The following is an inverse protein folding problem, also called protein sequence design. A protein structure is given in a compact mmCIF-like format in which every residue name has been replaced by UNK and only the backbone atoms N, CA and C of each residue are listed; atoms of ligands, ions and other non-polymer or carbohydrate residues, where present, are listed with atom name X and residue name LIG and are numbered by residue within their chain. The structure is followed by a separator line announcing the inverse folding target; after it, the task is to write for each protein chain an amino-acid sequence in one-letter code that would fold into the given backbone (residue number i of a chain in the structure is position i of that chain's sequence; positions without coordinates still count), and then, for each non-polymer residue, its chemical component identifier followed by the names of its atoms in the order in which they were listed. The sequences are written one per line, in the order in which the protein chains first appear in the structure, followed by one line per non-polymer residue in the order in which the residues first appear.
data_IF_038445605712
#
_entry.id   IF_038445605712
#
_cell.length_a   1.000
_cell.length_b   1.000
_cell.length_c   1.000
_cell.angle_alpha   90.00
_cell.angle_beta   90.00
_cell.angle_gamma   90.00
#
_symmetry.space_group_name_H-M   'P 1'
#
loop_
_entity.id
_entity.type
_entity.pdbx_description
1 polymer ?
#
# COMPACT_ATOMS: atom_id res chain seq x y z
N UNK A 1 73.36 39.24 -50.84
CA UNK A 1 72.60 38.19 -49.71
C UNK A 1 72.37 39.41 -48.67
N UNK A 2 70.39 39.53 -48.95
CA UNK A 2 70.48 40.83 -48.00
C UNK A 2 68.96 39.64 -46.85
N UNK A 3 69.39 39.68 -45.96
CA UNK A 3 68.76 38.83 -45.00
C UNK A 3 67.15 39.83 -44.20
N UNK A 4 66.00 38.71 -44.41
CA UNK A 4 64.88 39.48 -44.26
C UNK A 4 63.91 39.20 -42.99
N UNK A 5 64.42 39.66 -41.82
CA UNK A 5 63.01 39.37 -40.84
C UNK A 5 63.40 39.79 -39.56
N UNK A 6 63.30 41.19 -39.80
CA UNK A 6 63.46 41.91 -38.06
C UNK A 6 62.60 43.71 -38.37
N UNK A 7 61.67 43.40 -39.05
CA UNK A 7 60.80 44.82 -39.14
C UNK A 7 59.26 44.33 -39.38
N UNK A 8 58.78 43.42 -38.42
CA UNK A 8 57.08 42.90 -38.16
C UNK A 8 56.92 43.30 -36.84
N UNK A 9 57.34 44.03 -35.63
CA UNK A 9 56.97 43.97 -34.41
C UNK A 9 56.43 45.23 -33.95
N UNK A 10 56.13 46.24 -35.22
CA UNK A 10 55.84 47.39 -33.90
C UNK A 10 54.69 48.63 -35.09
N UNK A 11 53.71 47.88 -35.55
CA UNK A 11 52.65 48.62 -36.52
C UNK A 11 51.40 47.36 -36.52
N UNK A 12 50.65 47.59 -35.34
CA UNK A 12 49.27 47.11 -35.11
C UNK A 12 49.07 46.33 -33.53
N UNK A 13 49.37 47.66 -33.13
CA UNK A 13 48.76 47.55 -31.51
C UNK A 13 47.27 47.84 -31.53
N UNK A 14 46.43 47.08 -32.39
CA UNK A 14 45.05 46.83 -32.05
C UNK A 14 45.15 45.77 -30.93
N UNK A 15 45.59 46.08 -29.83
CA UNK A 15 45.56 44.90 -28.81
C UNK A 15 43.73 44.24 -28.75
N UNK A 16 43.71 42.92 -29.62
CA UNK A 16 42.46 42.46 -29.29
C UNK A 16 42.70 42.08 -28.09
N UNK A 17 42.23 43.13 -26.82
CA UNK A 17 41.84 42.64 -25.69
C UNK A 17 40.47 41.72 -25.35
N UNK A 18 39.79 41.81 -26.36
CA UNK A 18 38.41 41.01 -26.56
C UNK A 18 39.28 39.50 -26.59
N UNK A 19 40.24 39.03 -27.35
CA UNK A 19 40.41 37.59 -27.79
C UNK A 19 41.53 37.09 -26.48
N UNK A 20 42.13 38.44 -25.77
CA UNK A 20 42.60 38.08 -24.49
C UNK A 20 42.19 37.74 -23.37
N UNK A 21 41.14 38.91 -23.43
CA UNK A 21 40.13 37.98 -21.78
C UNK A 21 39.12 37.50 -22.35
N UNK A 22 39.47 36.77 -23.93
CA UNK A 22 38.79 35.62 -24.11
C UNK A 22 39.38 34.24 -23.93
N UNK A 23 40.35 34.20 -24.41
CA UNK A 23 41.43 33.28 -23.87
C UNK A 23 41.76 33.32 -22.13
N UNK A 24 41.70 34.35 -21.40
CA UNK A 24 41.67 34.06 -19.92
C UNK A 24 40.58 33.90 -19.14
N UNK A 25 39.68 34.32 -19.69
CA UNK A 25 38.30 33.14 -19.21
C UNK A 25 38.07 31.80 -19.80
N UNK A 26 38.64 31.28 -20.88
CA UNK A 26 38.61 30.04 -21.31
C UNK A 26 39.49 29.53 -20.20
N UNK A 27 40.57 29.62 -20.18
CA UNK A 27 41.81 29.21 -19.17
C UNK A 27 41.03 29.36 -17.36
N UNK A 28 40.55 30.66 -17.89
CA UNK A 28 39.75 30.71 -16.00
C UNK A 28 38.62 29.56 -15.73
N UNK A 29 37.98 28.97 -17.15
CA UNK A 29 36.45 28.55 -16.65
C UNK A 29 37.04 26.96 -17.03
N UNK A 30 38.30 26.53 -17.12
CA UNK A 30 38.99 25.55 -17.38
C UNK A 30 38.56 24.44 -16.13
N UNK A 31 39.19 25.02 -14.46
CA UNK A 31 38.66 23.93 -13.42
C UNK A 31 37.40 23.81 -13.24
N UNK A 32 36.57 25.12 -13.98
CA UNK A 32 34.94 24.54 -13.51
C UNK A 32 34.61 23.32 -14.16
N UNK A 33 35.22 22.83 -15.27
CA UNK A 33 34.64 21.77 -16.28
C UNK A 33 35.78 21.03 -15.67
N UNK A 34 36.41 20.79 -14.87
CA UNK A 34 37.16 19.68 -14.13
C UNK A 34 36.16 19.35 -13.63
N UNK A 35 35.58 20.07 -12.70
CA UNK A 35 34.48 20.03 -11.69
C UNK A 35 33.53 19.23 -12.00
N UNK A 36 32.81 19.73 -13.39
CA UNK A 36 31.31 19.28 -13.30
C UNK A 36 31.50 18.18 -14.07
N UNK A 37 32.64 17.65 -14.56
CA UNK A 37 32.98 16.45 -15.00
C UNK A 37 33.25 15.12 -14.16
N UNK A 38 33.44 16.42 -12.83
CA UNK A 38 33.97 15.20 -11.47
C UNK A 38 32.30 15.00 -11.08
N UNK A 39 31.58 15.55 -11.00
CA UNK A 39 30.29 15.79 -10.35
C UNK A 39 29.30 15.29 -11.28
N UNK A 40 29.16 15.05 -12.84
CA UNK A 40 28.86 13.73 -13.83
C UNK A 40 29.28 12.46 -13.48
N UNK A 41 30.70 12.27 -13.21
CA UNK A 41 30.67 11.06 -13.10
C UNK A 41 30.46 10.55 -11.77
N UNK A 42 30.58 11.21 -10.67
CA UNK A 42 30.23 11.08 -9.25
C UNK A 42 28.44 10.71 -9.45
N UNK A 43 27.59 11.36 -10.12
CA UNK A 43 26.63 11.33 -10.37
C UNK A 43 26.39 9.58 -10.86
N UNK A 44 26.77 9.85 -11.95
CA UNK A 44 26.40 8.36 -12.56
C UNK A 44 26.83 7.01 -11.96
N UNK A 45 27.79 6.95 -10.88
CA UNK A 45 28.59 6.40 -10.02
C UNK A 45 27.13 5.95 -8.65
N UNK A 46 26.51 7.40 -8.45
CA UNK A 46 25.46 7.50 -7.49
C UNK A 46 24.41 6.24 -7.88
N UNK A 47 23.65 6.96 -9.08
CA UNK A 47 22.89 6.22 -9.98
C UNK A 47 22.96 4.59 -10.13
N UNK A 48 23.67 4.19 -10.63
CA UNK A 48 24.31 3.17 -10.26
C UNK A 48 24.71 2.18 -9.44
N UNK A 49 25.17 2.71 -8.50
CA UNK A 49 25.16 2.33 -7.15
C UNK A 49 23.48 2.20 -6.11
N UNK A 50 22.71 3.26 -6.92
CA UNK A 50 21.14 3.25 -6.36
C UNK A 50 20.21 2.18 -6.92
N UNK A 51 20.39 1.93 -8.51
CA UNK A 51 19.76 0.51 -8.96
C UNK A 51 20.43 -1.04 -8.59
N UNK A 52 21.91 -0.68 -8.20
CA UNK A 52 22.12 -2.10 -7.96
C UNK A 52 21.88 -2.26 -6.26
N UNK A 53 21.41 -1.29 -5.25
CA UNK A 53 20.81 -1.17 -4.32
C UNK A 53 19.49 -1.73 -4.22
N UNK A 54 18.75 -1.10 -5.26
CA UNK A 54 17.27 -1.26 -5.15
C UNK A 54 16.77 -3.07 -5.91
N UNK A 55 18.25 -3.28 -6.68
CA UNK A 55 18.43 -5.01 -7.28
C UNK A 55 18.52 -6.09 -6.03
N UNK A 56 19.45 -5.47 -4.98
CA UNK A 56 19.78 -6.11 -3.82
C UNK A 56 18.49 -6.28 -3.11
N UNK A 57 18.03 -4.90 -2.66
CA UNK A 57 16.19 -5.30 -1.59
C UNK A 57 15.55 -6.00 -2.47
N UNK A 58 15.59 -6.29 -3.97
CA UNK A 58 14.49 -7.11 -4.36
C UNK A 58 15.28 -8.49 -4.30
N UNK A 59 16.27 -8.37 -4.45
CA UNK A 59 16.68 -10.19 -3.97
C UNK A 59 16.53 -10.47 -2.59
N UNK A 60 16.74 -9.55 -2.03
CA UNK A 60 16.77 -10.31 -0.06
C UNK A 60 15.18 -10.45 0.04
N UNK A 61 14.50 -9.81 -0.51
CA UNK A 61 13.00 -10.21 -0.28
C UNK A 61 12.58 -11.51 -0.55
N UNK A 62 13.16 -11.18 -1.93
CA UNK A 62 12.53 -12.89 -2.63
C UNK A 62 13.17 -14.05 -1.62
N UNK A 63 14.48 -13.72 -0.94
CA UNK A 63 15.45 -14.88 -0.26
C UNK A 63 14.46 -15.07 0.81
N UNK A 64 13.70 -14.29 1.34
CA UNK A 64 13.23 -14.21 3.02
C UNK A 64 12.07 -14.63 2.46
N UNK A 65 11.72 -14.67 1.58
CA UNK A 65 9.91 -14.98 1.14
C UNK A 65 10.21 -16.70 0.43
N UNK A 66 11.65 -17.09 0.18
CA UNK A 66 12.04 -18.13 0.39
C UNK A 66 12.42 -18.77 1.32
N UNK A 67 12.82 -18.25 2.92
CA UNK A 67 13.81 -19.00 3.48
C UNK A 67 12.34 -19.07 5.11
N UNK A 68 10.65 -18.47 4.35
CA UNK A 68 9.77 -19.15 5.12
C UNK A 68 9.13 -20.33 5.37
N UNK A 69 9.37 -21.06 5.40
CA UNK A 69 8.72 -22.90 6.01
C UNK A 69 7.44 -22.66 5.34
N UNK A 70 6.38 -21.72 5.84
CA UNK A 70 5.23 -21.62 5.89
C UNK A 70 4.93 -22.12 4.43
N UNK A 71 5.29 -21.11 3.54
CA UNK A 71 5.17 -21.15 2.23
C UNK A 71 5.85 -22.51 1.62
N UNK A 72 6.24 -23.65 2.25
CA UNK A 72 6.39 -24.52 1.69
C UNK A 72 5.07 -25.75 2.22
N UNK A 73 4.68 -25.62 3.14
CA UNK A 73 3.81 -25.97 3.82
C UNK A 73 2.21 -25.53 3.77
N UNK A 74 2.21 -24.20 2.45
CA UNK A 74 1.20 -24.17 2.46
C UNK A 74 0.16 -25.04 1.16
N UNK A 75 -0.93 -25.17 2.42
CA UNK A 75 -1.98 -26.15 1.85
C UNK A 75 -2.85 -25.44 0.97
N UNK A 76 -3.18 -26.45 -0.16
CA UNK A 76 -4.43 -25.97 -1.15
C UNK A 76 -5.73 -26.99 -0.76
N UNK A 77 -7.17 -26.09 -0.34
CA UNK A 77 -8.09 -26.88 -0.39
C UNK A 77 -8.94 -26.76 -1.41
N UNK A 78 -9.28 -28.15 -2.32
CA UNK A 78 -9.91 -28.16 -3.80
C UNK A 78 -11.33 -28.68 -2.79
N UNK A 79 -12.47 -27.66 -3.43
CA UNK A 79 -13.82 -28.11 -3.19
C UNK A 79 -14.41 -28.41 -4.44
N UNK A 80 -14.98 -29.55 -4.36
CA UNK A 80 -15.64 -30.11 -5.81
C UNK A 80 -16.92 -29.89 -6.37
N UNK A 81 -17.81 -28.86 -5.36
CA UNK A 81 -19.02 -28.23 -5.50
C UNK A 81 -18.96 -26.75 -4.61
N UNK A 82 -18.69 -25.88 -5.84
CA UNK A 82 -18.45 -24.53 -5.54
C UNK A 82 -19.47 -23.75 -5.26
N UNK A 83 -19.59 -23.32 -4.16
CA UNK A 83 -21.03 -22.64 -3.59
C UNK A 83 -21.79 -22.76 -2.71
N UNK A 84 -21.77 -24.34 -2.16
CA UNK A 84 -21.69 -24.68 -0.94
C UNK A 84 -21.04 -24.57 0.25
N UNK A 85 -19.77 -24.55 -0.05
CA UNK A 85 -19.02 -23.96 1.28
C UNK A 85 -17.62 -23.55 0.80
N UNK A 86 -17.32 -22.60 1.41
CA UNK A 86 -15.87 -22.39 1.30
C UNK A 86 -14.98 -22.97 1.93
N UNK A 87 -13.55 -23.60 1.79
CA UNK A 87 -12.81 -24.04 2.48
C UNK A 87 -11.62 -23.52 2.39
N UNK A 88 -10.46 -23.29 3.67
CA UNK A 88 -9.39 -22.48 3.27
C UNK A 88 -8.46 -23.33 4.31
N UNK A 89 -7.90 -23.78 3.75
CA UNK A 89 -6.49 -24.72 4.62
C UNK A 89 -6.04 -24.04 5.24
N UNK A 90 -5.61 -23.88 5.93
CA UNK A 90 -4.28 -23.50 7.18
C UNK A 90 -2.85 -24.05 7.24
N UNK A 91 -2.01 -23.58 7.37
CA UNK A 91 -0.95 -24.04 7.47
C UNK A 91 -0.41 -25.75 8.74
N UNK A 92 -1.35 -25.75 9.16
CA UNK A 92 -1.52 -27.09 10.33
C UNK A 92 -2.83 -27.93 9.58
N UNK A 93 -3.67 -27.95 8.52
CA UNK A 93 -3.74 -28.37 7.95
C UNK A 93 -3.27 -29.73 7.60
N UNK A 94 -4.37 -30.79 7.75
CA UNK A 94 -3.54 -32.51 7.38
C UNK A 94 -3.80 -32.90 5.71
N UNK A 95 -3.07 -32.91 4.90
CA UNK A 95 -3.25 -33.95 3.43
C UNK A 95 -4.57 -34.49 3.70
N UNK A 96 -5.42 -35.18 3.60
CA UNK A 96 -6.66 -35.93 3.59
C UNK A 96 -7.93 -35.15 2.26
N UNK A 97 -8.80 -36.37 2.54
CA UNK A 97 -10.28 -36.24 1.94
C UNK A 97 -10.99 -36.26 2.60
N UNK A 98 -11.63 -35.09 2.97
CA UNK A 98 -12.65 -34.74 3.70
C UNK A 98 -14.09 -35.23 3.14
N UNK A 99 -15.28 -35.96 3.72
CA UNK A 99 -16.92 -35.59 2.61
C UNK A 99 -17.45 -34.78 3.89
N UNK A 100 -17.91 -33.22 3.13
CA UNK A 100 -18.99 -32.73 4.07
C UNK A 100 -20.19 -32.94 3.95
N UNK A 101 -21.01 -32.76 4.27
CA UNK A 101 -22.52 -32.49 4.16
C UNK A 101 -22.93 -31.80 4.85
N UNK A 102 -24.00 -31.08 4.35
CA UNK A 102 -24.71 -29.72 4.67
C UNK A 102 -26.33 -30.29 4.91
N UNK A 103 -26.83 -30.16 6.11
CA UNK A 103 -27.95 -30.14 6.12
C UNK A 103 -28.95 -29.55 6.36
N UNK A 104 -28.78 -27.92 7.25
CA UNK A 104 -29.15 -26.54 7.27
C UNK A 104 -28.49 -25.76 7.71
N UNK A 105 -28.84 -24.58 7.00
CA UNK A 105 -28.22 -23.37 7.29
C UNK A 105 -28.75 -23.00 8.53
N UNK A 106 -27.50 -21.94 9.49
CA UNK A 106 -27.45 -21.57 9.92
C UNK A 106 -28.15 -20.26 10.10
N UNK A 107 -29.38 -20.22 10.43
CA UNK A 107 -30.27 -18.69 10.37
C UNK A 107 -29.74 -17.35 11.70
N UNK A 108 -30.43 -16.44 11.79
CA UNK A 108 -29.83 -15.84 12.54
C UNK A 108 -31.26 -15.87 13.10
N UNK A 109 -31.41 -15.28 14.45
CA UNK A 109 -32.85 -15.51 15.43
C UNK A 109 -33.12 -13.81 15.32
N UNK A 110 -34.69 -14.04 15.39
CA UNK A 110 -35.09 -12.51 14.65
C UNK A 110 -36.35 -12.09 16.24
N UNK A 111 -36.09 -11.65 16.81
CA UNK A 111 -37.06 -11.03 18.31
C UNK A 111 -37.99 -9.55 17.47
N UNK A 112 -39.00 -9.30 17.54
CA UNK A 112 -39.62 -8.39 17.51
C UNK A 112 -40.39 -7.62 18.59
N UNK A 113 -40.71 -6.75 19.30
CA UNK A 113 -41.17 -6.52 20.22
C UNK A 113 -42.06 -5.29 19.84
N UNK A 114 -42.96 -5.43 20.12
CA UNK A 114 -44.20 -4.08 19.85
C UNK A 114 -45.07 -3.54 20.81
N UNK A 115 -45.37 -2.52 20.90
CA UNK A 115 -46.36 -1.67 21.55
C UNK A 115 -45.57 -0.46 21.98
N UNK A 116 -44.97 0.23 21.28
CA UNK A 116 -44.42 1.33 21.81
C UNK A 116 -45.22 2.68 21.38
N UNK A 117 -46.00 3.47 22.27
CA UNK A 117 -46.49 4.74 21.58
C UNK A 117 -45.35 5.79 21.31
N UNK A 118 -44.55 6.05 21.43
CA UNK A 118 -43.11 6.92 21.01
C UNK A 118 -41.78 6.29 20.62
N UNK A 119 -40.92 7.03 20.04
CA UNK A 119 -39.99 6.59 19.48
C UNK A 119 -38.81 6.59 21.15
N UNK A 120 -38.93 7.59 22.11
CA UNK A 120 -38.41 7.72 23.03
C UNK A 120 -38.89 6.15 23.82
N UNK A 121 -40.04 6.03 24.26
CA UNK A 121 -40.48 4.60 24.66
C UNK A 121 -39.37 3.71 24.62
N UNK A 122 -39.06 3.30 23.40
CA UNK A 122 -38.78 1.67 22.20
C UNK A 122 -37.15 2.27 23.02
N UNK A 123 -36.83 3.45 22.43
CA UNK A 123 -35.24 3.87 22.74
C UNK A 123 -34.85 3.22 24.28
N UNK A 124 -35.98 4.21 25.32
CA UNK A 124 -35.60 3.73 26.93
C UNK A 124 -35.99 2.14 27.16
N UNK A 125 -36.49 1.26 26.51
CA UNK A 125 -36.38 -0.05 26.61
C UNK A 125 -35.70 -0.99 26.43
N UNK A 126 -34.72 -0.02 25.08
CA UNK A 126 -33.27 -0.67 24.77
C UNK A 126 -31.68 -0.39 25.92
N UNK A 127 -32.22 0.83 26.26
CA UNK A 127 -30.90 1.70 27.23
C UNK A 127 -31.11 0.89 28.03
N UNK A 128 -32.56 0.24 28.85
CA UNK A 128 -32.43 -0.44 29.96
C UNK A 128 -31.12 -1.36 30.64
N UNK A 129 -30.83 -1.19 31.33
CA UNK A 129 -28.98 -1.94 31.73
C UNK A 129 -29.60 -3.25 31.74
N UNK A 130 -30.47 -4.15 32.78
CA UNK A 130 -30.65 -5.12 32.27
C UNK A 130 -30.83 -6.07 31.06
N UNK A 131 -30.55 -5.40 30.40
CA UNK A 131 -30.78 -5.81 28.55
C UNK A 131 -29.62 -5.79 28.13
N UNK A 132 -28.82 -4.93 28.32
CA UNK A 132 -27.10 -3.96 27.71
C UNK A 132 -26.55 -5.36 27.07
N UNK A 133 -26.68 -6.51 27.65
CA UNK A 133 -26.26 -8.16 27.58
C UNK A 133 -26.84 -8.42 25.82
N UNK A 134 -28.40 -8.51 26.19
CA UNK A 134 -29.24 -8.69 25.12
C UNK A 134 -28.70 -7.42 24.00
N UNK A 135 -29.05 -6.50 23.86
CA UNK A 135 -28.44 -5.22 22.91
C UNK A 135 -27.39 -5.36 22.44
N UNK A 136 -25.87 -5.60 23.15
CA UNK A 136 -24.85 -5.69 22.94
C UNK A 136 -24.38 -6.95 21.91
N UNK A 137 -25.89 -8.29 21.71
CA UNK A 137 -25.42 -9.30 20.82
C UNK A 137 -26.53 -9.39 19.81
N UNK A 138 -27.00 -8.14 19.62
CA UNK A 138 -28.17 -8.14 18.25
C UNK A 138 -28.08 -6.97 18.16
N UNK A 139 -28.35 -6.77 16.41
CA UNK A 139 -28.29 -5.43 15.73
C UNK A 139 -29.74 -5.21 15.93
N UNK A 140 -30.08 -4.15 17.06
CA UNK A 140 -31.30 -3.32 17.18
C UNK A 140 -31.51 -2.24 15.87
N UNK A 141 -32.96 -2.29 16.28
CA UNK A 141 -33.46 -1.57 15.23
C UNK A 141 -35.18 -1.25 15.59
N UNK A 142 -34.73 0.26 15.48
CA UNK A 142 -36.53 0.60 15.71
C UNK A 142 -37.25 1.21 14.26
N UNK A 143 -38.42 0.68 14.12
CA UNK A 143 -39.70 1.25 12.85
C UNK A 143 -40.83 1.65 13.36
N UNK A 144 -41.11 2.35 12.39
CA UNK A 144 -42.82 2.85 13.06
C UNK A 144 -43.58 2.03 12.09
N UNK A 145 -44.70 1.20 12.35
CA UNK A 145 -45.38 0.32 11.71
C UNK A 145 -46.63 1.20 11.58
N UNK A 146 -47.37 0.71 10.43
CA UNK A 146 -48.68 1.17 9.73
C UNK A 146 -49.87 1.65 10.54
N UNK A 147 -49.61 1.07 11.72
CA UNK A 147 -50.80 1.43 13.06
C UNK A 147 -50.28 2.31 13.73
N UNK A 148 -49.07 3.19 13.09
CA UNK A 148 -48.68 4.26 14.30
C UNK A 148 -47.87 3.98 15.49
N UNK A 149 -47.77 2.67 15.56
CA UNK A 149 -46.50 2.23 16.47
C UNK A 149 -45.73 1.94 16.62
N UNK A 150 -44.54 2.12 17.48
CA UNK A 150 -43.05 1.79 17.37
C UNK A 150 -42.61 0.27 18.10
N UNK A 151 -41.80 -0.68 16.80
CA UNK A 151 -41.56 -1.83 16.63
C UNK A 151 -40.11 -1.72 17.36
N UNK A 152 -39.33 -2.38 18.11
CA UNK A 152 -38.27 -2.84 18.30
C UNK A 152 -37.68 -4.45 17.63
N UNK A 153 -36.95 -4.03 16.21
CA UNK A 153 -36.50 -5.77 15.97
C UNK A 153 -35.24 -5.76 16.37
N UNK A 154 -34.74 -6.68 17.04
CA UNK A 154 -33.25 -7.60 17.37
C UNK A 154 -33.30 -8.69 16.71
N UNK A 155 -32.18 -7.90 15.54
CA UNK A 155 -31.79 -9.65 14.96
C UNK A 155 -30.22 -10.01 15.63
N UNK A 156 -30.22 -11.51 15.93
CA UNK A 156 -28.76 -12.19 16.49
C UNK A 156 -27.71 -11.49 15.61
N UNK A 157 -26.09 -11.38 16.28
CA UNK A 157 -25.50 -10.73 15.91
C UNK A 157 -24.76 -11.92 14.85
N UNK A 158 -23.99 -12.77 15.26
CA UNK A 158 -24.31 -14.10 15.01
C UNK A 158 -25.62 -15.23 14.43
N UNK A 159 -25.19 -16.28 13.47
CA UNK A 159 -26.21 -17.03 13.37
C UNK A 159 -25.96 -18.46 13.81
N UNK A 160 -26.50 -19.03 14.96
CA UNK A 160 -26.46 -20.17 14.90
C UNK A 160 -26.12 -20.10 16.48
N UNK A 161 -26.88 -19.64 17.40
CA UNK A 161 -26.65 -19.68 18.66
C UNK A 161 -27.59 -20.86 19.53
#
# INVERSE_FOLDING_TARGET
MIDKSLFTALSGSKLDVTKIVSQLMDVERQPITKIDTKIAASSVKISALGQFQTKLEAFKTAVIDLQNPANFSAMTAAVSQVGVAEVVADATAKAASYQLSVGNLAKKALWTVSGFSSQADAQAWIDDASRSTLVSNTDVTIFNASSGQYVISLAAKSAGA
#
